data_IF_543279286475
#
_entry.id   IF_543279286475
#
_cell.length_a   1.000
_cell.length_b   1.000
_cell.length_c   1.000
_cell.angle_alpha   90.00
_cell.angle_beta   90.00
_cell.angle_gamma   90.00
#
_symmetry.space_group_name_H-M   'P 1'
#
loop_
_entity.id
_entity.type
_entity.pdbx_description
1 polymer ?
#
# COMPACT_ATOMS: atom_id res chain seq x y z
N UNK A 1 0.39 1.56 0.37
CA UNK A 1 -0.23 2.72 0.70
C UNK A 1 0.25 4.26 0.31
N UNK A 2 1.67 4.56 0.79
CA UNK A 2 2.29 5.67 -0.06
C UNK A 2 2.28 5.94 -1.85
N UNK A 3 1.95 6.70 -2.39
CA UNK A 3 1.86 7.01 -3.71
C UNK A 3 0.71 5.90 -3.87
N UNK A 4 -0.06 6.09 -3.43
CA UNK A 4 -1.84 4.81 -3.60
C UNK A 4 -2.88 5.96 -3.07
N UNK A 5 -2.86 5.34 -1.85
CA UNK A 5 -3.73 6.81 -1.26
C UNK A 5 -3.50 7.75 -0.43
N UNK A 6 -2.15 8.20 -0.12
CA UNK A 6 -1.34 9.32 -0.10
C UNK A 6 -0.45 9.58 -1.03
N UNK A 7 0.10 10.48 -1.35
CA UNK A 7 1.00 11.15 -1.32
C UNK A 7 2.29 11.59 -1.02
N UNK A 8 3.38 10.59 -1.36
CA UNK A 8 5.05 10.12 -0.58
C UNK A 8 5.43 11.60 -0.98
N UNK A 9 5.99 12.53 0.01
CA UNK A 9 6.64 14.09 0.09
C UNK A 9 7.88 13.44 0.86
N UNK A 10 9.01 13.35 -0.84
CA UNK A 10 10.24 13.31 -0.11
C UNK A 10 11.52 14.16 0.53
N UNK A 11 10.30 15.25 1.21
CA UNK A 11 10.85 16.27 1.77
C UNK A 11 10.54 16.13 2.91
N UNK A 12 9.54 15.31 3.63
CA UNK A 12 8.66 15.04 4.56
C UNK A 12 9.31 13.89 5.20
N UNK A 13 9.88 13.85 6.47
CA UNK A 13 10.34 12.16 6.68
C UNK A 13 8.91 11.43 7.30
N UNK A 14 8.92 9.97 7.19
CA UNK A 14 8.06 9.34 7.73
C UNK A 14 7.81 9.16 8.82
N UNK A 15 8.66 9.76 9.64
CA UNK A 15 8.57 10.62 10.97
C UNK A 15 7.18 11.26 11.11
N UNK A 16 6.45 12.26 9.99
CA UNK A 16 5.63 12.82 9.86
C UNK A 16 4.42 12.44 8.87
N UNK A 17 4.85 10.94 8.42
CA UNK A 17 3.89 10.48 6.96
C UNK A 17 2.52 10.50 7.60
N UNK A 18 2.09 11.00 8.71
CA UNK A 18 0.55 10.76 8.88
C UNK A 18 -0.20 12.67 8.48
N UNK A 19 1.23 13.07 8.02
CA UNK A 19 0.73 14.38 7.23
C UNK A 19 0.39 14.29 5.84
N UNK A 20 0.93 13.39 5.19
CA UNK A 20 1.02 13.12 3.82
C UNK A 20 -0.18 13.99 3.42
N UNK A 21 -0.31 14.07 1.62
CA UNK A 21 -1.81 15.00 1.11
C UNK A 21 -2.25 13.39 0.84
N UNK A 22 -3.38 13.29 0.92
CA UNK A 22 -4.53 12.06 -0.26
C UNK A 22 -4.55 12.21 -1.78
N UNK A 23 -4.48 11.40 -2.28
CA UNK A 23 -4.68 11.07 -3.71
C UNK A 23 -6.40 11.04 -3.62
N UNK A 24 -7.07 11.78 -4.22
CA UNK A 24 -8.54 11.76 -4.21
C UNK A 24 -9.32 10.29 -4.67
N UNK A 25 -8.64 10.52 -5.73
CA UNK A 25 -9.35 9.44 -6.76
C UNK A 25 -9.17 7.94 -5.69
N UNK A 26 -8.00 7.60 -5.75
CA UNK A 26 -7.97 6.29 -4.51
C UNK A 26 -8.60 6.28 -3.34
N UNK A 27 -8.73 7.20 -2.81
CA UNK A 27 -9.59 7.27 -1.26
C UNK A 27 -10.89 6.84 -1.71
N UNK A 28 -11.22 7.80 -2.88
CA UNK A 28 -12.55 7.45 -2.92
C UNK A 28 -13.17 6.25 -3.21
N UNK A 29 -12.48 5.46 -4.35
CA UNK A 29 -12.00 3.99 -4.49
C UNK A 29 -12.22 3.26 -3.18
N UNK A 30 -11.30 3.45 -2.48
CA UNK A 30 -12.07 2.45 -1.11
C UNK A 30 -12.89 2.63 -0.37
N UNK A 31 -13.41 4.03 -0.29
CA UNK A 31 -15.06 4.63 0.98
C UNK A 31 -16.19 3.57 -0.57
N UNK A 32 -15.68 3.99 -1.80
CA UNK A 32 -16.68 2.89 -2.88
C UNK A 32 -17.07 1.66 -2.24
N UNK A 33 -15.77 1.03 -2.59
CA UNK A 33 -15.55 -0.66 -2.41
C UNK A 33 -16.20 -1.13 -1.28
N UNK A 34 -15.88 -0.09 0.22
CA UNK A 34 -16.35 -0.54 1.46
C UNK A 34 -18.28 -0.36 1.88
N UNK A 35 -18.51 0.73 0.76
CA UNK A 35 -19.97 1.17 0.57
C UNK A 35 -20.80 -0.18 -0.28
N UNK A 36 -20.22 -1.08 -0.80
CA UNK A 36 -20.70 -1.98 -1.80
C UNK A 36 -20.13 -3.51 -1.35
N UNK A 37 -19.86 -3.27 0.11
CA UNK A 37 -20.10 -4.75 1.20
C UNK A 37 -18.11 -5.05 0.47
N UNK A 38 -17.30 -4.51 0.22
CA UNK A 38 -15.90 -5.06 -0.55
C UNK A 38 -15.03 -4.71 0.83
N UNK A 39 -14.00 -5.59 1.55
CA UNK A 39 -13.20 -5.50 2.29
C UNK A 39 -12.54 -4.55 1.94
N UNK A 40 -11.55 -3.75 1.88
CA UNK A 40 -10.17 -3.02 1.64
C UNK A 40 -9.77 -3.03 3.01
N UNK A 41 -8.29 -3.22 2.17
CA UNK A 41 -6.99 -3.84 3.27
C UNK A 41 -5.81 -3.04 2.78
N UNK A 42 -5.13 -2.75 3.74
CA UNK A 42 -3.63 -1.51 3.62
C UNK A 42 -2.70 -2.95 3.42
N UNK A 43 -1.64 -2.95 2.40
CA UNK A 43 -0.24 -3.66 2.44
C UNK A 43 0.63 -2.49 2.09
N UNK A 44 1.54 -2.33 2.71
CA UNK A 44 2.69 -0.69 3.23
C UNK A 44 3.51 -1.63 3.13
N UNK A 45 4.98 -0.65 2.26
CA UNK A 45 5.94 -1.19 2.72
C UNK A 45 6.71 -0.25 3.90
N UNK A 46 5.53 0.56 4.83
CA UNK A 46 5.92 1.19 5.75
C UNK A 46 6.55 0.06 6.92
N UNK A 47 7.36 0.29 7.78
CA UNK A 47 7.66 -0.87 8.81
C UNK A 47 7.30 -1.10 9.91
N UNK A 48 6.50 -1.69 10.63
CA UNK A 48 5.91 -2.29 11.50
C UNK A 48 5.78 -0.74 12.50
N UNK A 49 6.92 -0.77 13.06
CA UNK A 49 6.88 0.42 14.15
C UNK A 49 6.62 1.94 13.82
N UNK A 50 6.25 2.08 12.08
CA UNK A 50 5.10 3.57 12.03
C UNK A 50 4.20 2.96 11.49
N UNK A 51 3.28 1.81 12.09
CA UNK A 51 1.62 1.30 12.22
C UNK A 51 0.81 2.48 12.79
N UNK A 52 1.00 3.08 13.71
CA UNK A 52 0.31 4.27 14.26
C UNK A 52 0.24 5.52 13.17
N UNK A 53 1.26 5.74 12.48
CA UNK A 53 0.93 6.65 11.91
C UNK A 53 -0.32 6.59 10.69
N UNK A 54 0.25 5.20 9.85
CA UNK A 54 -0.93 4.55 9.11
C UNK A 54 -2.34 4.54 9.57
N UNK A 55 -2.53 4.28 10.32
CA UNK A 55 -3.68 3.87 11.08
C UNK A 55 -4.55 6.15 11.52
N UNK A 56 -3.58 6.58 11.85
CA UNK A 56 -3.78 7.92 12.22
C UNK A 56 -4.02 8.56 10.54
N UNK A 57 -3.28 8.29 10.00
CA UNK A 57 -3.66 8.90 8.18
C UNK A 57 -5.48 8.63 7.69
N UNK A 58 -5.45 6.95 8.10
CA UNK A 58 -6.31 6.44 7.21
C UNK A 58 -7.61 6.97 8.09
N UNK A 59 -7.74 7.21 9.25
CA UNK A 59 -8.84 8.26 10.53
C UNK A 59 -9.26 9.37 10.45
N UNK A 60 -8.22 10.28 9.75
CA UNK A 60 -8.16 11.70 9.30
C UNK A 60 -9.22 11.45 8.13
N UNK A 61 -8.98 11.02 7.41
CA UNK A 61 -9.27 11.04 6.17
C UNK A 61 -10.65 10.31 5.92
N UNK A 62 -10.88 9.56 7.28
CA UNK A 62 -12.34 8.77 6.67
C UNK A 62 -12.07 7.50 5.84
N UNK A 63 -10.74 6.90 6.14
CA UNK A 63 -10.81 5.37 4.96
C UNK A 63 -11.04 4.00 6.00
N UNK A 64 -12.25 3.64 5.76
CA UNK A 64 -12.18 2.74 6.88
C UNK A 64 -11.54 1.54 6.36
N UNK A 65 -10.51 0.37 7.03
CA UNK A 65 -9.95 -0.39 6.42
C UNK A 65 -10.19 -2.08 7.31
N UNK A 66 -10.22 -2.93 6.88
CA UNK A 66 -10.74 -4.55 7.56
C UNK A 66 -9.22 -4.61 8.14
N UNK A 67 -8.02 -4.09 7.45
CA UNK A 67 -6.91 -4.45 8.21
C UNK A 67 -5.93 -3.65 7.44
N UNK A 68 -4.61 -3.57 8.12
CA UNK A 68 -3.06 -3.08 7.73
C UNK A 68 -2.03 -3.91 8.21
N UNK A 69 -1.41 -4.08 6.50
CA UNK A 69 -0.10 -5.06 6.82
C UNK A 69 0.92 -4.42 6.99
N UNK A 70 1.99 -4.16 7.56
CA UNK A 70 3.66 -3.31 7.64
C UNK A 70 4.32 -4.11 7.16
N UNK A 71 5.74 -4.23 6.95
CA UNK A 71 6.83 -4.75 6.48
C UNK A 71 7.44 -4.54 8.50
N UNK A 72 8.23 -5.74 8.17
CA UNK A 72 8.81 -5.82 9.56
C UNK A 72 9.61 -4.93 9.67
N UNK A 73 9.71 -4.70 11.01
CA UNK A 73 11.25 -3.86 11.58
C UNK A 73 12.16 -4.35 11.14
N UNK A 74 12.37 -5.45 11.55
CA UNK A 74 13.94 -5.71 11.21
C UNK A 74 14.23 -6.24 9.52
N UNK A 75 12.99 -6.44 8.73
CA UNK A 75 13.43 -6.71 7.15
C UNK A 75 13.82 -6.30 6.26
N UNK A 76 15.04 -7.11 6.12
CA UNK A 76 16.03 -7.38 4.78
C UNK A 76 15.95 -7.60 3.26
N UNK A 77 14.74 -8.22 3.16
CA UNK A 77 14.09 -8.52 2.08
C UNK A 77 13.80 -7.39 1.13
N UNK A 78 14.28 -7.49 -0.48
CA UNK A 78 13.75 -6.36 -0.85
C UNK A 78 12.56 -6.22 -1.36
N UNK A 79 12.34 -5.12 -1.38
CA UNK A 79 10.80 -3.90 -1.49
C UNK A 79 9.32 -5.91 -2.41
N UNK A 80 9.52 -6.10 -3.20
CA UNK A 80 8.94 -7.05 -3.96
C UNK A 80 8.96 -8.42 -3.35
N UNK A 81 10.27 -8.70 -2.44
CA UNK A 81 9.62 -10.28 -2.09
C UNK A 81 8.93 -9.79 -0.45
N UNK A 82 9.12 -8.89 -0.20
CA UNK A 82 8.57 -8.25 1.26
C UNK A 82 7.28 -8.18 0.79
N UNK A 83 6.36 -7.64 -0.54
CA UNK A 83 5.13 -7.69 -0.74
C UNK A 83 4.80 -8.30 -0.72
N UNK A 84 5.47 -9.70 -1.99
CA UNK A 84 4.77 -10.90 -2.14
C UNK A 84 4.60 -11.79 -0.73
N UNK A 85 4.94 -12.30 0.11
CA UNK A 85 5.27 -12.56 1.49
C UNK A 85 3.74 -11.78 2.19
N UNK A 86 3.38 -11.03 2.11
CA UNK A 86 2.44 -9.84 3.09
C UNK A 86 1.37 -10.39 1.67
N UNK A 87 1.57 -10.33 0.86
CA UNK A 87 0.29 -10.45 -0.18
C UNK A 87 -0.46 -12.17 0.06
N UNK A 88 0.33 -13.03 0.25
CA UNK A 88 0.83 -14.57 0.31
C UNK A 88 -0.21 -14.43 1.96
N UNK A 89 -0.02 -13.60 2.74
CA UNK A 89 -0.46 -13.33 4.22
C UNK A 89 -1.80 -13.03 3.90
N UNK A 90 -2.39 -12.66 3.51
CA UNK A 90 -3.85 -11.72 2.89
C UNK A 90 -4.40 -12.57 2.44
N UNK A 91 -3.69 -13.29 1.46
CA UNK A 91 -4.51 -14.35 0.84
C UNK A 91 -5.14 -15.29 1.51
N UNK A 92 -4.46 -15.53 2.76
CA UNK A 92 -4.57 -16.49 3.53
C UNK A 92 -6.23 -16.34 4.08
N UNK A 93 -6.51 -15.17 4.04
CA UNK A 93 -8.33 -14.46 4.86
C UNK A 93 -8.89 -13.91 3.78
N UNK A 94 -8.60 -13.32 2.96
CA UNK A 94 -9.34 -13.03 1.93
C UNK A 94 -9.36 -13.30 0.52
N UNK A 95 -10.10 -13.56 -0.16
CA UNK A 95 -10.10 -13.52 -1.85
C UNK A 95 -9.53 -12.17 -2.49
N UNK A 96 -8.53 -12.07 -2.99
CA UNK A 96 -8.31 -10.54 -3.05
C UNK A 96 -8.75 -10.57 -4.60
N UNK A 97 -9.59 -9.52 -4.90
CA UNK A 97 -10.42 -9.12 -6.25
C UNK A 97 -9.23 -8.02 -6.98
N UNK A 98 -8.73 -6.64 -6.44
CA UNK A 98 -7.89 -6.14 -6.97
C UNK A 98 -6.98 -5.95 -5.77
N UNK A 99 -6.01 -5.54 -6.56
CA UNK A 99 -4.36 -5.27 -5.67
C UNK A 99 -3.72 -3.52 -6.34
N UNK A 100 -3.48 -2.60 -5.94
CA UNK A 100 -3.18 -1.34 -6.14
C UNK A 100 -1.67 -1.06 -6.06
N UNK A 101 -0.93 -0.70 -6.53
CA UNK A 101 0.42 -0.22 -6.34
C UNK A 101 1.22 0.65 -7.18
N UNK A 102 1.90 1.57 -6.77
CA UNK A 102 2.36 2.25 -7.55
C UNK A 102 4.16 1.55 -7.85
N UNK A 103 4.40 0.68 -7.60
CA UNK A 103 5.81 -0.01 -7.78
C UNK A 103 5.19 -1.10 -8.87
N UNK A 104 6.36 -0.89 -9.89
CA UNK A 104 5.83 -1.88 -11.18
C UNK A 104 6.65 -3.19 -10.63
N UNK A 105 7.28 -3.43 -9.63
CA UNK A 105 7.85 -4.89 -8.94
C UNK A 105 7.16 -5.28 -8.10
N UNK A 106 6.57 -4.45 -7.48
CA UNK A 106 5.20 -4.97 -6.82
C UNK A 106 3.98 -5.29 -6.88
N UNK A 107 3.80 -4.89 -8.56
CA UNK A 107 2.69 -5.08 -9.72
C UNK A 107 2.73 -6.93 -9.93
N UNK A 108 4.26 -6.67 -10.56
CA UNK A 108 4.87 -7.92 -11.23
C UNK A 108 4.99 -9.18 -10.47
N UNK A 109 5.16 -8.91 -8.92
CA UNK A 109 4.80 -9.92 -8.24
C UNK A 109 3.48 -10.48 -7.88
N UNK A 110 2.47 -9.37 -7.15
CA UNK A 110 0.95 -10.01 -7.31
C UNK A 110 0.68 -10.93 -8.40
N UNK A 111 0.65 -10.16 -9.61
CA UNK A 111 0.58 -11.19 -10.83
C UNK A 111 1.34 -12.32 -10.58
N UNK A 112 2.79 -12.26 -10.57
CA UNK A 112 2.36 -13.89 -9.89
C UNK A 112 2.05 -14.85 -8.84
N UNK A 113 1.50 -14.39 -8.67
CA UNK A 113 0.47 -15.03 -7.40
C UNK A 113 -1.22 -14.80 -7.64
N UNK A 114 -0.99 -14.95 -8.68
CA UNK A 114 -2.24 -15.07 -10.24
C UNK A 114 -3.62 -13.36 -9.76
N UNK A 115 -2.94 -12.66 -8.92
CA UNK A 115 -3.34 -11.50 -8.31
C UNK A 115 -4.08 -10.55 -9.70
N UNK A 116 -5.39 -9.77 -9.88
CA UNK A 116 -5.43 -8.89 -10.74
C UNK A 116 -4.61 -7.48 -9.44
N UNK A 117 -3.59 -7.19 -10.05
CA UNK A 117 -2.80 -5.83 -9.81
C UNK A 117 -2.89 -4.90 -10.88
N UNK A 118 -3.11 -3.13 -10.55
CA UNK A 118 -3.02 -2.32 -11.01
C UNK A 118 -2.43 -1.91 -10.96
N UNK A 119 -1.48 -1.06 -11.95
CA UNK A 119 0.05 -0.14 -11.48
C UNK A 119 -0.76 1.30 -11.52
N UNK A 120 -0.52 1.95 -10.48
CA UNK A 120 -0.91 3.16 -10.09
C UNK A 120 0.20 4.05 -10.60
N UNK A 121 -0.34 5.04 -11.46
CA UNK A 121 0.60 5.67 -12.47
C UNK A 121 1.28 7.00 -11.46
N UNK A 122 2.34 7.92 -11.68
CA UNK A 122 2.86 8.83 -11.40
C UNK A 122 3.72 8.76 -10.53
N UNK A 123 3.98 7.92 -10.72
CA UNK A 123 5.99 7.43 -9.54
C UNK A 123 6.52 6.85 -10.57
N UNK A 124 6.60 6.90 -12.00
CA UNK A 124 7.50 5.87 -12.45
C UNK A 124 9.37 6.00 -12.56
N UNK A 125 9.61 7.18 -12.14
CA UNK A 125 10.76 7.79 -12.40
C UNK A 125 11.65 7.67 -11.39
N UNK A 126 11.06 7.72 -10.17
CA UNK A 126 11.54 7.35 -8.74
C UNK A 126 11.69 5.30 -8.77
N UNK A 127 10.67 4.65 -9.07
CA UNK A 127 11.14 3.36 -9.37
C UNK A 127 11.89 3.15 -10.11
N UNK A 128 12.77 3.56 -11.18
CA UNK A 128 13.45 3.76 -12.51
C UNK A 128 14.57 3.58 -11.79
N UNK A 129 14.58 4.88 -11.00
CA UNK A 129 16.10 4.96 -10.37
C UNK A 129 16.26 3.99 -9.31
N UNK A 130 15.49 3.97 -8.34
CA UNK A 130 15.41 3.08 -7.01
C UNK A 130 15.64 1.63 -7.50
N UNK A 131 15.34 0.93 -8.60
CA UNK A 131 15.12 -0.37 -8.61
C UNK A 131 13.86 -0.98 -7.57
N UNK A 132 14.08 -2.48 -7.30
CA UNK A 132 13.45 -3.14 -6.32
C UNK A 132 14.56 -3.74 -5.02
N UNK A 133 14.75 -2.74 -4.32
CA UNK A 133 15.64 -3.01 -3.34
C UNK A 133 14.78 -2.88 -1.97
#
# INVERSE_FOLDING_TARGET
MDDVLCKYDPAVTLRDAHTFAPRPEFVKIAKIAKNFGVDVVVATGRRSFHQWKTWRWLEQHGVEVNAAYHRKGDCTQKTSDAKRDMLRSIMQTWHVVAFYDDSPYNVAAARELGIQAIHVPGNEDYWAERGDT
#
